data_IF_052182501689
#
_entry.id   IF_052182501689
#
_cell.length_a   1.000
_cell.length_b   1.000
_cell.length_c   1.000
_cell.angle_alpha   90.00
_cell.angle_beta   90.00
_cell.angle_gamma   90.00
#
_symmetry.space_group_name_H-M   'P 1'
#
loop_
_entity.id
_entity.type
_entity.pdbx_description
1 polymer ?
#
# COMPACT_ATOMS: atom_id res chain seq x y z
N UNK A 1 18.19 -34.29 -2.16
CA UNK A 1 17.61 -32.70 -1.01
C UNK A 1 16.48 -31.80 -1.71
N UNK A 2 15.62 -31.74 -1.25
CA UNK A 2 14.57 -31.51 -1.62
C UNK A 2 14.20 -30.35 -1.21
N UNK A 3 14.39 -28.78 -1.93
CA UNK A 3 13.46 -27.39 -1.10
C UNK A 3 12.29 -26.85 -1.42
N UNK A 4 11.72 -27.34 -0.36
CA UNK A 4 10.08 -26.91 -0.57
C UNK A 4 10.56 -25.34 -0.32
N UNK A 5 9.26 -25.14 -1.40
CA UNK A 5 9.28 -24.24 -1.91
C UNK A 5 7.88 -23.45 -0.20
N UNK A 6 8.95 -22.42 0.52
CA UNK A 6 7.28 -21.64 0.98
C UNK A 6 6.68 -21.43 0.98
N UNK A 7 5.40 -21.81 0.85
CA UNK A 7 3.77 -22.01 0.83
C UNK A 7 3.56 -20.47 0.76
N UNK A 8 3.06 -19.84 -0.61
CA UNK A 8 2.89 -18.38 -0.51
C UNK A 8 1.35 -18.85 -0.06
N UNK A 9 0.93 -17.88 1.05
CA UNK A 9 0.09 -17.57 1.81
C UNK A 9 -0.74 -17.09 1.14
N UNK A 10 -1.95 -17.57 0.58
CA UNK A 10 -3.13 -17.02 -0.42
C UNK A 10 -3.65 -15.77 0.43
N UNK A 11 -3.57 -14.96 -0.53
CA UNK A 11 -4.28 -13.35 -0.11
C UNK A 11 -5.72 -13.23 0.00
N UNK A 12 -6.34 -13.25 1.48
CA UNK A 12 -7.88 -13.10 1.31
C UNK A 12 -8.27 -11.70 0.89
N UNK A 13 -7.58 -10.74 0.73
CA UNK A 13 -8.12 -9.47 0.43
C UNK A 13 -7.10 -8.68 -0.29
N UNK A 14 -8.09 -8.28 -1.55
CA UNK A 14 -7.64 -7.20 -2.33
C UNK A 14 -7.17 -5.70 -1.35
N UNK A 15 -5.73 -5.05 -1.64
CA UNK A 15 -5.20 -4.43 -0.91
C UNK A 15 -5.12 -2.84 -2.14
N UNK A 16 -5.22 -1.74 -1.05
CA UNK A 16 -4.87 -0.28 -2.10
C UNK A 16 -3.38 0.09 -1.68
N UNK A 17 -2.88 0.17 -2.07
CA UNK A 17 -1.39 1.91 -1.53
C UNK A 17 -1.99 2.89 -1.37
N UNK A 18 -1.72 3.12 -0.10
CA UNK A 18 -1.96 5.13 -0.10
C UNK A 18 -0.44 5.54 0.46
N UNK A 19 -1.42 7.27 0.98
CA UNK A 19 -0.27 8.10 1.91
C UNK A 19 -1.49 8.28 2.84
N UNK A 20 -1.32 7.60 3.91
CA UNK A 20 -2.92 8.38 4.69
C UNK A 20 -2.47 8.49 5.88
N UNK A 21 -2.13 9.66 6.52
CA UNK A 21 -1.17 10.23 8.13
C UNK A 21 -2.19 8.79 8.89
N UNK A 22 -1.50 8.76 9.84
CA UNK A 22 -2.06 7.96 10.81
C UNK A 22 -1.01 8.18 12.23
N UNK A 23 -1.52 7.66 13.35
CA UNK A 23 -1.22 7.55 14.76
C UNK A 23 -1.69 5.88 15.16
N UNK A 24 -1.04 5.43 16.24
CA UNK A 24 -1.44 4.12 16.76
C UNK A 24 -0.47 4.68 18.34
N UNK A 25 -0.89 4.16 19.21
CA UNK A 25 -1.07 4.22 20.68
C UNK A 25 -0.49 3.05 21.11
N UNK A 26 0.74 2.50 21.52
CA UNK A 26 1.04 1.19 21.77
C UNK A 26 1.34 1.15 23.51
N UNK A 27 0.99 0.76 24.50
CA UNK A 27 0.91 1.23 26.03
C UNK A 27 0.56 2.52 25.72
N UNK A 28 1.07 3.30 26.83
CA UNK A 28 0.68 4.48 26.91
C UNK A 28 1.05 5.89 25.77
N UNK A 29 1.70 5.59 24.91
CA UNK A 29 2.68 6.45 24.04
C UNK A 29 1.40 6.48 23.00
N UNK A 30 1.57 7.21 22.15
CA UNK A 30 0.97 7.82 20.16
C UNK A 30 2.21 7.67 20.00
N UNK A 31 2.10 7.13 18.64
CA UNK A 31 3.25 7.47 17.73
C UNK A 31 2.93 8.15 16.34
N UNK A 32 3.08 8.90 15.73
CA UNK A 32 3.05 8.58 14.52
C UNK A 32 3.41 7.81 13.45
N UNK A 33 2.47 8.04 12.51
CA UNK A 33 2.69 6.90 11.16
C UNK A 33 2.46 7.59 10.49
N UNK A 34 2.40 6.77 9.01
CA UNK A 34 1.79 6.32 7.53
C UNK A 34 1.26 5.07 7.25
N UNK A 35 0.20 5.20 6.83
CA UNK A 35 -0.50 3.91 6.42
C UNK A 35 -0.11 3.98 4.56
N UNK A 36 0.38 2.75 4.40
CA UNK A 36 1.11 2.57 2.83
C UNK A 36 0.21 2.13 2.38
N UNK A 37 -0.14 0.68 3.01
CA UNK A 37 -1.24 -0.20 2.02
C UNK A 37 -2.09 -0.46 3.10
N UNK A 38 -3.55 -0.52 2.58
CA UNK A 38 -5.01 -0.82 3.13
C UNK A 38 -5.06 -2.21 2.64
N UNK A 39 -6.32 -2.97 3.16
CA UNK A 39 -7.40 -4.07 2.84
C UNK A 39 -8.50 -3.80 3.79
N UNK A 40 -8.84 -4.55 3.84
CA UNK A 40 -10.42 -4.83 4.53
C UNK A 40 -9.70 -5.48 5.90
N UNK A 41 -8.52 -6.21 5.76
CA UNK A 41 -8.65 -7.14 6.73
C UNK A 41 -6.87 -6.25 7.64
N UNK A 42 -6.43 -5.51 7.14
CA UNK A 42 -5.64 -5.07 7.62
C UNK A 42 -4.83 -3.98 6.81
N UNK A 43 -3.26 -3.28 7.52
CA UNK A 43 -2.71 -2.42 6.90
C UNK A 43 -1.15 -2.88 7.20
N UNK A 44 -0.35 -2.08 5.88
CA UNK A 44 0.91 -1.62 6.67
C UNK A 44 1.37 -0.39 7.16
N UNK A 45 2.06 -0.30 8.16
CA UNK A 45 2.85 1.47 8.73
C UNK A 45 4.32 1.66 7.82
N UNK A 46 4.00 2.74 7.70
CA UNK A 46 5.33 2.92 7.70
C UNK A 46 5.74 3.88 8.74
N UNK A 47 6.84 3.34 10.01
CA UNK A 47 7.11 4.54 11.11
C UNK A 47 8.56 4.17 11.41
N UNK A 48 9.23 4.75 12.09
CA UNK A 48 9.99 4.67 12.92
C UNK A 48 10.33 3.25 14.26
N UNK A 49 9.61 3.63 14.79
CA UNK A 49 8.83 2.84 15.88
C UNK A 49 8.90 0.94 16.09
N UNK A 50 9.34 0.24 16.53
CA UNK A 50 9.91 -0.88 16.65
C UNK A 50 8.69 -1.68 17.83
N UNK A 51 7.40 -1.74 16.96
CA UNK A 51 6.47 -2.85 17.69
C UNK A 51 6.68 -4.32 17.53
N UNK A 52 7.05 -5.26 18.58
CA UNK A 52 6.98 -6.85 18.79
C UNK A 52 6.04 -7.54 17.75
N UNK A 53 6.13 -8.43 17.33
CA UNK A 53 5.39 -8.93 16.27
C UNK A 53 4.38 -9.76 17.68
N UNK A 54 3.19 -9.83 17.08
CA UNK A 54 2.23 -10.51 17.56
C UNK A 54 1.88 -9.08 19.36
N UNK A 55 2.07 -8.42 18.92
CA UNK A 55 1.71 -6.82 19.95
C UNK A 55 0.19 -6.66 19.24
N UNK A 56 -0.33 -6.00 20.04
CA UNK A 56 -1.24 -5.39 19.78
C UNK A 56 -1.53 -4.04 19.77
N UNK A 57 -2.19 -2.61 19.06
CA UNK A 57 -2.19 -1.65 19.43
C UNK A 57 -3.56 -1.07 19.17
N UNK A 58 -4.08 0.40 18.60
CA UNK A 58 -4.78 1.38 18.59
C UNK A 58 -4.61 2.23 17.58
N UNK A 59 -5.19 1.96 16.34
CA UNK A 59 -4.83 2.88 15.12
C UNK A 59 -5.91 2.99 14.75
N UNK A 60 -5.46 5.13 14.46
CA UNK A 60 -6.35 5.97 13.88
C UNK A 60 -5.88 6.42 12.31
N UNK A 61 -6.37 5.95 11.65
CA UNK A 61 -6.19 6.82 10.25
C UNK A 61 -7.04 7.65 9.18
N UNK A 62 -6.49 8.44 8.25
CA UNK A 62 -7.70 8.86 7.45
C UNK A 62 -7.40 8.57 6.02
N UNK A 63 -8.33 8.01 5.25
CA UNK A 63 -8.57 7.59 4.06
C UNK A 63 -8.76 9.52 3.78
N UNK A 64 -8.68 9.23 2.18
CA UNK A 64 -8.91 10.53 1.22
C UNK A 64 -10.19 10.67 1.39
N UNK A 65 -11.12 9.37 1.31
CA UNK A 65 -12.74 9.41 0.96
C UNK A 65 -13.48 9.53 1.73
N UNK A 66 -13.42 10.27 3.11
CA UNK A 66 -14.03 10.41 4.10
C UNK A 66 -13.50 11.48 5.18
N UNK A 67 -14.68 12.18 5.83
CA UNK A 67 -14.40 13.21 6.74
C UNK A 67 -13.09 12.59 8.27
N UNK A 68 -13.94 11.31 8.36
CA UNK A 68 -13.90 10.90 10.04
C UNK A 68 -13.37 9.71 9.70
N UNK A 69 -11.99 9.87 10.75
CA UNK A 69 -10.76 9.08 11.11
C UNK A 69 -11.48 7.59 11.15
N UNK A 70 -10.69 6.71 10.55
CA UNK A 70 -11.17 4.88 11.18
C UNK A 70 -9.81 4.79 12.39
N UNK A 71 -10.93 4.00 13.31
CA UNK A 71 -10.38 3.35 14.33
C UNK A 71 -10.10 2.07 13.97
N UNK A 72 -9.27 1.91 15.02
CA UNK A 72 -9.36 0.26 14.88
C UNK A 72 -8.00 -0.59 15.84
N UNK A 73 -8.75 -1.71 16.38
CA UNK A 73 -7.72 -2.28 17.49
C UNK A 73 -6.94 -3.33 16.68
N UNK A 74 -5.80 -3.50 16.40
CA UNK A 74 -4.71 -4.41 15.33
C UNK A 74 -3.28 -5.03 16.09
N UNK A 75 -3.17 -5.84 15.38
CA UNK A 75 -2.19 -7.00 15.76
C UNK A 75 -0.96 -6.76 14.70
N UNK A 76 0.38 -6.61 15.27
CA UNK A 76 1.21 -6.81 14.69
C UNK A 76 1.65 -8.54 14.31
N UNK A 77 1.55 -8.81 12.48
CA UNK A 77 1.55 -9.76 12.03
C UNK A 77 2.88 -10.02 11.25
N UNK A 78 3.59 -9.16 10.87
CA UNK A 78 4.74 -9.05 10.21
C UNK A 78 5.63 -7.63 10.63
N UNK A 79 6.99 -8.02 10.37
CA UNK A 79 8.06 -6.77 10.63
C UNK A 79 8.91 -6.54 9.53
N UNK A 80 9.28 -5.13 8.60
CA UNK A 80 9.19 -5.28 7.92
C UNK A 80 11.10 -4.94 8.30
N UNK A 81 11.85 -6.26 7.90
CA UNK A 81 13.59 -5.55 8.22
C UNK A 81 14.19 -4.55 7.20
N UNK A 82 15.15 -4.30 8.03
CA UNK A 82 15.84 -2.98 7.09
C UNK A 82 16.02 -3.68 5.90
N UNK A 83 16.14 -4.57 5.29
CA UNK A 83 16.23 -4.44 3.86
C UNK A 83 14.85 -4.53 2.96
N UNK A 84 13.69 -4.20 3.70
CA UNK A 84 11.97 -3.97 2.77
C UNK A 84 12.67 -2.87 2.27
N UNK A 85 12.57 -3.14 0.73
CA UNK A 85 12.54 -1.63 -0.05
C UNK A 85 10.17 -1.41 -0.54
N UNK A 86 10.17 -0.12 -0.13
CA UNK A 86 9.04 0.02 -1.21
C UNK A 86 9.82 1.38 -1.81
N UNK A 87 8.80 1.75 -2.75
CA UNK A 87 9.58 2.58 -3.41
C UNK A 87 10.96 3.30 -3.61
N UNK A 88 11.43 2.04 -3.84
CA UNK A 88 13.16 2.58 -3.48
C UNK A 88 13.58 2.87 -2.56
N UNK A 89 13.22 3.14 -1.88
CA UNK A 89 13.34 3.26 0.44
C UNK A 89 13.18 2.27 0.97
N UNK A 90 14.17 2.13 1.82
CA UNK A 90 13.90 1.35 2.84
C UNK A 90 13.04 1.51 4.06
N UNK A 91 11.60 0.93 3.60
CA UNK A 91 10.91 1.12 4.14
C UNK A 91 10.33 0.19 6.23
N UNK A 92 10.73 0.63 7.07
CA UNK A 92 10.76 0.46 8.10
C UNK A 92 9.56 0.68 8.41
N UNK A 93 8.93 -0.40 9.43
CA UNK A 93 7.40 -0.51 9.57
C UNK A 93 6.77 -1.85 9.97
N UNK A 94 5.71 -2.13 9.86
CA UNK A 94 4.94 -3.36 10.52
C UNK A 94 3.89 -3.61 9.44
N UNK A 95 3.55 -4.93 9.05
CA UNK A 95 2.45 -5.18 8.96
C UNK A 95 1.11 -5.24 9.92
N UNK A 96 -0.01 -5.03 10.06
CA UNK A 96 -0.99 -4.96 10.94
C UNK A 96 -2.25 -6.06 10.19
N UNK A 97 -3.17 -6.65 11.29
CA UNK A 97 -4.34 -7.52 11.46
C UNK A 97 -5.18 -7.02 11.64
N UNK A 98 -6.68 -6.40 11.21
CA UNK A 98 -7.68 -5.77 12.34
C UNK A 98 -8.07 -6.50 12.83
N UNK A 99 -7.93 -6.64 14.74
CA UNK A 99 -8.59 -7.07 15.25
C UNK A 99 -10.25 -6.77 15.61
N UNK A 100 -10.59 -5.53 15.70
CA UNK A 100 -11.45 -4.95 15.78
C UNK A 100 -11.55 -3.52 14.77
N UNK A 101 -12.86 -3.50 14.20
CA UNK A 101 -13.44 -2.24 13.69
C UNK A 101 -14.54 -2.07 13.53
N UNK A 102 -14.98 -1.09 13.25
CA UNK A 102 -16.53 -1.06 13.13
C UNK A 102 -16.65 -0.96 11.81
N UNK A 103 -17.50 -2.00 11.51
CA UNK A 103 -18.72 -2.19 10.20
C UNK A 103 -18.37 -1.50 8.76
N UNK A 104 -18.43 -0.01 9.43
CA UNK A 104 -18.89 1.13 8.57
C UNK A 104 -18.04 0.99 8.06
N UNK A 105 -16.69 1.47 8.99
CA UNK A 105 -14.95 1.77 8.50
C UNK A 105 -14.43 0.62 8.01
N UNK A 106 -14.81 -0.84 8.17
CA UNK A 106 -14.45 -1.87 7.21
C UNK A 106 -14.79 -1.39 5.38
N UNK A 107 -16.69 -1.02 5.85
CA UNK A 107 -16.84 -0.93 4.00
C UNK A 107 -16.24 0.36 3.42
N UNK A 108 -16.19 1.34 4.27
CA UNK A 108 -15.08 2.51 3.59
C UNK A 108 -13.98 2.14 3.13
N UNK A 109 -12.90 0.94 3.46
CA UNK A 109 -11.94 0.65 3.59
C UNK A 109 -11.81 -0.21 1.80
N UNK A 110 -12.91 -0.98 2.00
CA UNK A 110 -13.43 -1.75 0.53
C UNK A 110 -13.95 -0.70 -0.32
N UNK A 111 -14.88 0.38 -0.39
CA UNK A 111 -14.67 1.18 -1.25
C UNK A 111 -13.60 1.65 -1.94
N UNK A 112 -12.70 2.40 -0.62
CA UNK A 112 -11.71 2.64 -1.34
C UNK A 112 -10.62 1.92 -2.12
N UNK A 113 -10.51 0.22 -1.61
CA UNK A 113 -9.69 -0.24 -2.27
C UNK A 113 -9.98 -0.40 -3.83
N UNK A 114 -11.85 -0.79 -3.85
CA UNK A 114 -12.48 -0.52 -4.92
C UNK A 114 -11.95 0.25 -6.12
N UNK A 115 -12.48 1.59 -5.40
CA UNK A 115 -11.93 2.88 -6.66
C UNK A 115 -10.13 2.79 -6.95
N UNK A 116 -9.69 2.57 -5.90
CA UNK A 116 -7.85 2.94 -6.27
C UNK A 116 -7.85 1.55 -7.41
N UNK A 117 -8.49 0.57 -7.27
CA UNK A 117 -8.17 -0.54 -8.14
C UNK A 117 -8.98 -0.10 -9.85
N UNK A 118 -10.27 0.62 -9.74
CA UNK A 118 -10.87 0.81 -11.05
C UNK A 118 -10.10 1.88 -11.89
N UNK A 119 -9.56 3.13 -10.91
CA UNK A 119 -8.02 4.31 -11.29
C UNK A 119 -7.51 3.66 -12.02
N UNK A 120 -7.17 2.42 -11.33
CA UNK A 120 -5.57 1.63 -12.00
C UNK A 120 -5.92 0.90 -13.17
N UNK A 121 -7.03 0.35 -13.68
CA UNK A 121 -7.54 -0.51 -14.68
C UNK A 121 -7.48 0.12 -15.37
N UNK A 122 -8.01 1.49 -15.73
CA UNK A 122 -8.63 2.66 -16.22
C UNK A 122 -6.99 3.31 -17.16
N UNK A 123 -6.16 3.61 -15.93
CA UNK A 123 -4.88 3.91 -16.25
C UNK A 123 -4.36 2.88 -17.41
N UNK A 124 -4.01 1.58 -16.89
CA UNK A 124 -3.45 0.37 -17.72
C UNK A 124 -4.07 0.51 -18.65
N UNK A 125 -5.31 0.52 -19.11
CA UNK A 125 -5.75 1.04 -20.29
C UNK A 125 -5.20 1.81 -21.11
N UNK A 126 -5.44 3.15 -20.84
CA UNK A 126 -5.11 4.28 -21.55
C UNK A 126 -3.62 4.40 -21.88
N UNK A 127 -2.75 4.08 -20.74
CA UNK A 127 -0.76 4.02 -21.24
C UNK A 127 -0.82 2.39 -22.58
N UNK A 128 -1.76 1.42 -22.32
CA UNK A 128 -1.30 0.17 -23.71
C UNK A 128 -2.06 1.13 -24.50
N UNK A 129 -2.70 2.06 -24.75
CA UNK A 129 -2.92 2.66 -25.83
C UNK A 129 -1.99 3.71 -26.49
N UNK A 130 -1.49 4.53 -25.32
CA UNK A 130 -0.88 5.69 -25.65
C UNK A 130 0.77 5.16 -25.87
N UNK A 131 1.24 4.42 -26.12
CA UNK A 131 2.79 3.97 -25.99
C UNK A 131 2.98 2.63 -27.04
N UNK A 132 3.87 3.09 -27.97
CA UNK A 132 4.36 2.26 -29.26
C UNK A 132 5.27 0.85 -28.50
N UNK A 133 5.67 1.04 -27.42
CA UNK A 133 6.66 0.33 -26.45
C UNK A 133 6.14 -0.90 -25.30
N UNK A 134 5.49 -1.66 -25.76
CA UNK A 134 4.91 -2.31 -25.11
C UNK A 134 5.49 -3.64 -23.90
N UNK A 135 6.75 -3.60 -24.87
CA UNK A 135 7.57 -4.36 -23.19
C UNK A 135 8.04 -3.69 -22.22
N UNK A 136 8.23 -2.02 -22.42
CA UNK A 136 9.22 -1.32 -21.38
C UNK A 136 8.06 -1.00 -20.27
N UNK A 137 6.86 -1.07 -20.66
CA UNK A 137 5.38 -1.57 -20.21
C UNK A 137 5.57 -2.54 -19.36
N UNK A 138 5.30 -3.82 -20.22
CA UNK A 138 5.53 -5.03 -19.34
C UNK A 138 6.52 -5.43 -18.23
N UNK A 139 8.09 -4.81 -18.58
CA UNK A 139 8.92 -4.87 -17.82
C UNK A 139 8.37 -4.03 -16.50
N UNK A 140 7.98 -2.66 -16.77
CA UNK A 140 7.74 -1.90 -15.78
C UNK A 140 6.44 -2.31 -14.54
N UNK A 141 5.80 -3.03 -15.16
CA UNK A 141 4.93 -3.61 -14.22
C UNK A 141 4.84 -5.25 -13.94
N UNK A 142 6.11 -5.86 -14.51
CA UNK A 142 6.54 -7.07 -14.14
C UNK A 142 7.36 -6.51 -12.81
N UNK A 143 7.94 -5.92 -12.23
CA UNK A 143 8.61 -5.34 -11.25
C UNK A 143 7.87 -4.77 -10.21
N UNK A 144 6.44 -4.95 -10.89
CA UNK A 144 5.32 -4.42 -9.91
C UNK A 144 4.75 -5.69 -9.02
N UNK A 145 4.55 -5.98 -7.50
CA UNK A 145 3.80 -7.27 -6.87
C UNK A 145 2.82 -7.10 -7.50
N UNK A 146 1.70 -8.08 -7.54
CA UNK A 146 0.32 -8.18 -7.40
C UNK A 146 -0.17 -7.13 -6.23
N UNK A 147 -1.05 -6.40 -5.70
CA UNK A 147 -1.18 -5.59 -4.10
C UNK A 147 -0.54 -4.46 -3.55
N UNK A 148 0.87 -4.26 -4.59
CA UNK A 148 1.27 -2.87 -5.07
C UNK A 148 0.54 -2.20 -6.18
N UNK A 149 -0.14 -1.06 -5.25
CA UNK A 149 -1.10 -0.27 -6.09
C UNK A 149 0.04 0.93 -6.28
N UNK A 150 0.32 1.10 -7.24
CA UNK A 150 0.96 2.11 -8.01
C UNK A 150 0.31 3.86 -7.67
N UNK A 151 0.73 4.14 -6.42
CA UNK A 151 0.19 5.85 -6.41
C UNK A 151 -0.32 6.32 -7.98
N UNK A 152 -1.24 7.30 -7.83
CA UNK A 152 -1.17 8.62 -8.99
C UNK A 152 -0.19 9.29 -8.84
N UNK A 153 0.54 9.47 -8.27
CA UNK A 153 2.08 10.33 -7.92
C UNK A 153 3.15 9.66 -8.85
N UNK A 154 3.15 7.86 -8.87
CA UNK A 154 4.17 7.32 -9.70
C UNK A 154 4.05 7.13 -10.92
N UNK A 155 2.49 7.33 -11.36
CA UNK A 155 2.41 7.18 -12.59
C UNK A 155 2.19 8.65 -13.17
N UNK A 156 1.97 9.63 -12.77
CA UNK A 156 1.65 11.09 -12.73
C UNK A 156 3.65 11.68 -13.01
N UNK A 157 4.69 10.88 -12.33
CA UNK A 157 5.92 11.24 -11.83
C UNK A 157 6.72 10.25 -13.64
N UNK A 158 6.06 8.66 -13.61
CA UNK A 158 6.61 8.00 -14.96
C UNK A 158 6.10 8.78 -16.62
N UNK A 159 4.79 9.74 -16.23
CA UNK A 159 4.21 10.42 -17.50
C UNK A 159 5.32 11.91 -17.94
N UNK A 160 5.29 12.29 -16.81
CA UNK A 160 5.88 13.76 -16.25
C UNK A 160 7.30 13.72 -17.21
N UNK A 161 8.28 12.70 -16.42
CA UNK A 161 9.75 12.36 -16.94
C UNK A 161 9.44 12.01 -18.27
N UNK A 162 8.57 10.88 -19.00
CA UNK A 162 8.10 10.95 -20.16
C UNK A 162 7.96 12.22 -21.10
N UNK A 163 7.19 12.85 -20.96
CA UNK A 163 6.25 14.20 -21.31
C UNK A 163 7.77 15.44 -21.76
N UNK A 164 8.67 15.14 -20.51
CA UNK A 164 9.78 15.57 -20.96
C UNK A 164 10.74 15.42 -21.60
N UNK A 165 10.85 13.95 -21.38
CA UNK A 165 12.05 13.25 -22.25
C UNK A 165 11.47 13.44 -24.14
N UNK A 166 10.12 13.84 -24.06
CA UNK A 166 9.74 14.11 -25.86
C UNK A 166 9.84 15.20 -26.20
N UNK A 167 9.96 16.42 -25.17
CA UNK A 167 10.05 17.86 -25.54
C UNK A 167 11.11 18.28 -26.20
N UNK A 168 12.20 17.54 -25.18
CA UNK A 168 13.69 17.69 -25.61
C UNK A 168 14.04 17.08 -26.48
N UNK A 169 13.35 16.65 -27.30
CA UNK A 169 13.68 15.23 -28.81
C UNK A 169 13.24 15.98 -30.15
N UNK A 170 12.40 17.28 -30.00
CA UNK A 170 12.22 18.04 -31.22
C UNK A 170 12.85 18.99 -31.55
#
# INVERSE_FOLDING_TARGET
>A
MNTAAKGAVERRHQRASCDAPAEFSWGTITHPATVMVVSMGGCFLRTGVFVPLGEELELTFCLESGPDPIRCRAKVVWLAGRGIRIRGQTCRGFALEFMRIFPEDRSRIDEYVRRQTRVFRHLERELAKAHPDRELIKDLYSKVRPGDSLHLGHIRKICAEEIRYFRLRK
#
